data_IF_246152168613
#
_entry.id   IF_246152168613
#
_cell.length_a   1.000
_cell.length_b   1.000
_cell.length_c   1.000
_cell.angle_alpha   90.00
_cell.angle_beta   90.00
_cell.angle_gamma   90.00
#
_symmetry.space_group_name_H-M   'P 1'
#
loop_
_entity.id
_entity.type
_entity.pdbx_description
1 polymer ?
#
# COMPACT_ATOMS: atom_id res chain seq x y z
N UNK A 1 7.25 -15.63 6.11
CA UNK A 1 6.16 -15.47 5.84
C UNK A 1 6.06 -14.64 4.40
N UNK A 2 5.00 -14.78 3.81
CA UNK A 2 4.61 -13.84 2.60
C UNK A 2 3.80 -12.61 2.74
N UNK A 3 3.98 -11.44 2.85
CA UNK A 3 3.20 -10.01 2.98
C UNK A 3 3.19 -9.41 1.80
N UNK A 4 1.54 -8.35 1.56
CA UNK A 4 1.70 -7.51 0.36
C UNK A 4 1.50 -6.28 1.26
N UNK A 5 2.08 -5.16 0.89
CA UNK A 5 2.09 -3.82 1.67
C UNK A 5 1.18 -2.59 0.57
N UNK A 6 0.12 -2.54 0.97
CA UNK A 6 -0.63 -1.59 0.06
C UNK A 6 -0.81 -0.11 1.24
N UNK A 7 -0.34 1.01 0.48
CA UNK A 7 -0.20 2.27 0.83
C UNK A 7 -1.31 2.95 -0.01
N UNK A 8 -2.40 3.93 0.78
CA UNK A 8 -2.97 4.33 0.12
C UNK A 8 -3.64 5.84 1.22
N UNK A 9 -3.49 7.20 -0.25
CA UNK A 9 -3.83 8.34 0.18
C UNK A 9 -5.33 9.15 -0.05
N UNK A 10 -6.00 9.79 0.32
CA UNK A 10 -7.13 10.49 -0.50
C UNK A 10 -6.96 11.79 -0.55
N UNK A 11 -7.23 11.96 -1.90
CA UNK A 11 -6.44 13.56 -2.64
C UNK A 11 -5.64 13.45 -3.73
N UNK A 12 -5.19 14.12 -4.39
CA UNK A 12 -4.45 14.45 -5.42
C UNK A 12 -3.59 15.79 -5.55
N UNK A 13 -3.23 16.02 -4.02
CA UNK A 13 -2.15 17.20 -3.56
C UNK A 13 -0.89 16.22 -3.69
N UNK A 14 -0.12 16.95 -4.33
CA UNK A 14 1.33 16.84 -4.11
C UNK A 14 1.72 16.56 -3.49
N UNK A 15 1.48 17.35 -1.87
CA UNK A 15 1.92 16.36 -0.88
C UNK A 15 1.73 15.17 -0.43
N UNK A 16 0.68 14.38 -0.54
CA UNK A 16 0.47 13.32 -0.26
C UNK A 16 1.47 12.15 -1.08
N UNK A 17 2.75 12.80 -2.48
CA UNK A 17 3.86 11.77 -2.85
C UNK A 17 4.14 11.32 -1.30
N UNK A 18 4.99 12.61 -0.64
CA UNK A 18 5.66 12.34 0.65
C UNK A 18 5.09 11.25 1.75
N UNK A 19 3.94 11.32 1.75
CA UNK A 19 3.18 10.70 2.37
C UNK A 19 3.34 8.62 2.23
N UNK A 20 2.52 8.90 1.21
CA UNK A 20 2.78 7.29 0.35
C UNK A 20 4.28 7.25 0.47
N UNK A 21 5.12 7.64 -0.28
CA UNK A 21 6.77 7.16 0.65
C UNK A 21 7.02 6.71 1.82
N UNK A 22 6.08 7.69 2.98
CA UNK A 22 6.67 7.21 4.09
C UNK A 22 6.37 6.36 4.34
N UNK A 23 4.84 6.08 4.37
CA UNK A 23 3.83 4.67 4.54
C UNK A 23 4.78 3.27 3.83
N UNK A 24 4.95 3.36 3.10
CA UNK A 24 6.06 2.23 2.61
C UNK A 24 7.15 2.15 3.34
N UNK A 25 8.09 2.98 3.47
CA UNK A 25 9.04 3.02 4.28
C UNK A 25 8.81 2.54 5.91
N UNK A 26 7.97 3.11 6.20
CA UNK A 26 7.56 2.12 7.79
C UNK A 26 6.75 0.97 7.97
N UNK A 27 6.07 0.92 6.37
CA UNK A 27 5.68 -0.82 6.57
C UNK A 27 7.04 -1.96 6.57
N UNK A 28 7.59 -1.52 5.06
CA UNK A 28 8.97 -2.22 4.93
C UNK A 28 10.07 -2.59 5.80
N UNK A 29 9.89 -1.60 7.32
CA UNK A 29 10.71 -1.45 8.43
C UNK A 29 9.81 -2.68 8.90
N UNK A 30 9.19 -2.62 9.26
CA UNK A 30 7.72 -3.02 10.12
C UNK A 30 7.83 -4.76 9.67
N UNK A 31 7.56 -4.88 7.95
CA UNK A 31 7.53 -6.09 7.24
C UNK A 31 9.26 -7.03 7.93
N UNK A 32 10.23 -5.64 7.76
CA UNK A 32 11.44 -6.50 8.16
C UNK A 32 12.03 -7.21 9.54
N UNK A 33 11.40 -6.13 10.38
CA UNK A 33 11.18 -6.71 12.01
C UNK A 33 10.54 -7.78 11.99
N UNK A 34 9.36 -8.60 11.34
CA UNK A 34 8.76 -9.39 11.79
C UNK A 34 9.35 -10.59 10.65
N UNK A 35 10.73 -10.53 9.98
CA UNK A 35 11.14 -11.60 8.87
C UNK A 35 10.29 -11.75 7.63
N UNK A 36 9.26 -11.00 7.29
CA UNK A 36 7.93 -10.88 6.25
C UNK A 36 8.84 -10.75 5.38
N UNK A 37 8.48 -11.63 4.15
CA UNK A 37 9.10 -11.40 2.18
C UNK A 37 7.86 -10.94 1.67
N UNK A 38 8.71 -9.46 1.24
CA UNK A 38 7.52 -8.52 0.98
C UNK A 38 7.36 -9.16 -0.60
N UNK A 39 6.64 -9.55 -0.97
CA UNK A 39 6.04 -9.77 -2.15
C UNK A 39 5.51 -8.71 -3.33
N UNK A 40 4.95 -7.86 -3.16
CA UNK A 40 4.44 -7.21 -3.36
C UNK A 40 3.74 -5.37 -2.59
N UNK A 41 4.48 -4.06 -3.39
CA UNK A 41 3.91 -2.84 -2.94
C UNK A 41 2.75 -2.23 -3.71
N UNK A 42 1.75 -2.07 -3.14
CA UNK A 42 0.97 -1.50 -4.19
C UNK A 42 0.61 0.22 -3.61
N UNK A 43 0.41 0.50 -4.40
CA UNK A 43 0.21 2.60 -3.88
C UNK A 43 -0.87 3.18 -4.45
N UNK A 44 -1.96 3.77 -3.94
CA UNK A 44 -2.73 4.47 -4.96
C UNK A 44 -3.45 5.68 -4.44
N UNK A 45 -3.88 6.97 -5.09
CA UNK A 45 -4.76 8.02 -4.48
C UNK A 45 -6.09 7.75 -4.57
N UNK A 46 -6.80 7.45 -3.57
CA UNK A 46 -8.00 6.99 -4.18
C UNK A 46 -9.10 7.64 -2.72
N UNK A 47 -9.95 8.08 -2.93
CA UNK A 47 -11.06 8.49 -1.54
C UNK A 47 -11.51 6.67 -0.94
N UNK A 48 -11.06 7.10 0.17
CA UNK A 48 -11.68 5.91 1.39
C UNK A 48 -13.23 5.72 0.95
N UNK A 49 -13.80 6.32 0.58
CA UNK A 49 -15.50 5.73 -0.15
C UNK A 49 -15.47 5.22 -1.44
N UNK A 50 -14.52 5.42 -2.11
CA UNK A 50 -14.53 4.62 -3.48
C UNK A 50 -14.35 2.69 -3.25
N UNK A 51 -15.50 2.30 -3.89
CA UNK A 51 -15.84 0.79 -3.90
C UNK A 51 -14.70 0.34 -4.77
N UNK A 52 -14.29 1.22 -6.46
CA UNK A 52 -13.46 0.93 -7.31
C UNK A 52 -12.41 1.02 -7.20
N UNK A 53 -11.73 0.90 -5.86
CA UNK A 53 -9.95 0.68 -6.21
C UNK A 53 -8.89 -0.14 -6.49
N UNK A 54 -8.50 0.36 -7.55
CA UNK A 54 -7.73 -0.49 -8.39
C UNK A 54 -6.74 -1.18 -7.60
N UNK A 55 -5.77 -1.06 -6.67
CA UNK A 55 -5.13 -0.86 -5.95
C UNK A 55 -5.59 -1.92 -5.32
N UNK A 56 -6.83 -1.83 -4.44
CA UNK A 56 -7.63 -2.97 -3.81
C UNK A 56 -7.70 -4.19 -4.47
N UNK A 57 -8.18 -4.34 -5.76
CA UNK A 57 -8.63 -4.82 -6.70
C UNK A 57 -7.02 -5.64 -7.46
N UNK A 58 -6.04 -5.27 -7.28
CA UNK A 58 -5.37 -5.73 -7.74
C UNK A 58 -4.81 -7.07 -6.39
N UNK A 59 -4.44 -6.00 -5.09
CA UNK A 59 -4.07 -6.59 -3.96
C UNK A 59 -5.37 -8.48 -3.60
N UNK A 60 -6.26 -8.05 -3.89
CA UNK A 60 -7.69 -9.04 -3.85
C UNK A 60 -6.57 -10.37 -5.28
N UNK A 61 -6.53 -10.01 -5.84
CA UNK A 61 -5.97 -10.80 -6.92
C UNK A 61 -5.07 -11.82 -6.46
N UNK A 62 -3.61 -11.02 -5.84
CA UNK A 62 -2.36 -11.33 -5.24
C UNK A 62 -2.88 -12.36 -4.68
N UNK A 63 -3.87 -12.39 -3.35
CA UNK A 63 -4.19 -13.30 -2.42
C UNK A 63 -5.33 -14.26 -2.75
N UNK A 64 -5.65 -14.52 -3.73
CA UNK A 64 -6.20 -15.58 -4.19
C UNK A 64 -5.56 -16.96 -3.91
#
# INVERSE_FOLDING_TARGET
MKAIIYCRVSTTKETQETSLARQEEELLRLADSYGFEVASIIKEQASGYDLERDGILELLELIK
#
